data_IF_574643668608
#
_entry.id   IF_574643668608
#
_cell.length_a   1.000
_cell.length_b   1.000
_cell.length_c   1.000
_cell.angle_alpha   90.00
_cell.angle_beta   90.00
_cell.angle_gamma   90.00
#
_symmetry.space_group_name_H-M   'P 1'
#
loop_
_entity.id
_entity.type
_entity.pdbx_description
1 polymer ?
#
# COMPACT_ATOMS: atom_id res chain seq x y z
N UNK A 1 9.44 3.11 8.40
CA UNK A 1 8.17 3.91 7.02
C UNK A 1 8.72 4.18 6.53
N UNK A 2 8.31 4.22 5.11
CA UNK A 2 8.81 4.85 4.08
C UNK A 2 8.22 4.18 2.77
N UNK A 3 8.59 4.65 1.51
CA UNK A 3 8.06 4.87 0.37
C UNK A 3 9.81 4.30 -0.63
N UNK A 4 9.57 3.22 -0.89
CA UNK A 4 10.63 2.58 -1.92
C UNK A 4 10.29 2.88 -3.79
N UNK A 5 11.17 2.92 -4.75
CA UNK A 5 11.04 2.65 -6.06
C UNK A 5 9.59 2.05 -6.43
N UNK A 6 9.51 0.77 -6.01
CA UNK A 6 8.82 -0.39 -6.26
C UNK A 6 7.28 0.63 -5.53
N UNK A 7 7.39 1.35 -4.11
CA UNK A 7 5.69 1.69 -3.70
C UNK A 7 5.87 2.79 -5.08
N UNK A 8 6.21 3.72 -4.81
CA UNK A 8 6.31 4.89 -5.44
C UNK A 8 5.86 4.58 -6.98
N UNK A 9 5.94 3.69 -7.51
CA UNK A 9 5.94 3.07 -9.31
C UNK A 9 4.19 2.80 -8.97
N UNK A 10 4.06 1.71 -7.76
CA UNK A 10 1.88 1.47 -7.21
C UNK A 10 1.65 2.36 -7.20
N UNK A 11 2.17 3.88 -6.15
CA UNK A 11 1.27 4.92 -6.64
C UNK A 11 1.20 6.05 -8.04
N UNK A 12 2.04 5.90 -8.57
CA UNK A 12 1.73 6.61 -9.73
C UNK A 12 1.00 5.51 -10.87
N UNK A 13 1.06 4.38 -11.13
CA UNK A 13 0.03 3.30 -11.54
C UNK A 13 -1.00 3.31 -10.85
N UNK A 14 -1.58 3.72 -9.91
CA UNK A 14 -2.75 4.40 -8.90
C UNK A 14 -2.99 4.95 -9.60
N UNK A 15 -2.52 6.66 -9.31
CA UNK A 15 -2.90 7.81 -9.66
C UNK A 15 -3.54 7.91 -11.25
N UNK A 16 -2.57 7.19 -12.52
CA UNK A 16 -2.91 7.08 -13.69
C UNK A 16 -4.85 5.80 -14.21
N UNK A 17 -4.49 5.01 -13.13
CA UNK A 17 -5.88 3.80 -13.13
C UNK A 17 -6.99 5.02 -12.66
N UNK A 18 -6.65 5.79 -11.46
CA UNK A 18 -7.51 6.94 -10.72
C UNK A 18 -6.75 7.66 -9.93
N UNK A 19 -7.15 9.06 -10.81
CA UNK A 19 -6.64 10.25 -9.77
C UNK A 19 -6.62 10.33 -8.92
N UNK A 20 -5.18 10.73 -7.97
CA UNK A 20 -5.00 10.78 -6.67
C UNK A 20 -5.44 12.17 -6.67
N UNK A 21 -6.56 13.41 -5.84
CA UNK A 21 -6.54 14.45 -5.91
C UNK A 21 -7.07 15.03 -4.74
N UNK A 22 -7.38 16.19 -4.33
CA UNK A 22 -7.89 16.51 -3.18
C UNK A 22 -6.88 16.41 -1.95
N UNK A 23 -6.89 15.84 -0.52
CA UNK A 23 -5.86 16.13 0.76
C UNK A 23 -5.77 14.88 0.81
N UNK A 24 -4.31 14.46 0.19
CA UNK A 24 -3.98 13.61 1.09
C UNK A 24 -3.21 13.45 2.11
N UNK A 25 -3.42 12.07 3.07
CA UNK A 25 -2.90 11.92 4.71
C UNK A 25 -1.75 10.87 4.31
N UNK A 26 -0.98 10.92 5.13
CA UNK A 26 0.27 9.85 4.93
C UNK A 26 -0.24 9.37 7.03
N UNK A 27 -0.07 8.44 6.94
CA UNK A 27 0.70 7.35 8.12
C UNK A 27 1.79 7.54 8.83
N UNK A 28 2.15 8.23 9.85
CA UNK A 28 3.63 9.00 9.93
C UNK A 28 4.14 9.73 8.43
N UNK A 29 5.26 10.73 9.02
CA UNK A 29 5.83 10.64 7.72
C UNK A 29 6.67 10.00 6.72
N UNK A 30 6.57 9.75 5.93
CA UNK A 30 7.34 8.69 4.77
C UNK A 30 8.74 9.21 4.23
N UNK A 31 9.60 8.18 4.72
CA UNK A 31 10.61 8.49 4.19
C UNK A 31 10.90 7.95 2.56
N UNK A 32 10.71 9.13 1.74
CA UNK A 32 11.13 8.37 0.19
C UNK A 32 12.52 8.14 -0.56
N UNK A 33 12.47 6.73 -0.50
CA UNK A 33 13.91 6.86 -1.00
C UNK A 33 14.32 6.81 -2.41
N UNK A 34 14.16 7.90 -2.78
CA UNK A 34 14.37 8.97 -4.17
C UNK A 34 14.89 10.15 -3.94
N UNK A 35 15.77 10.57 -4.80
CA UNK A 35 16.25 11.53 -5.41
C UNK A 35 15.33 12.21 -5.88
N UNK A 36 15.77 13.99 -6.34
CA UNK A 36 14.64 14.23 -7.64
C UNK A 36 14.68 13.81 -8.72
N UNK A 37 16.14 13.66 -9.17
CA UNK A 37 16.32 13.07 -10.60
C UNK A 37 15.72 11.43 -10.58
N UNK A 38 15.99 10.60 -9.59
CA UNK A 38 15.20 9.28 -9.37
C UNK A 38 13.80 9.35 -9.33
N UNK A 39 13.43 10.24 -9.07
CA UNK A 39 11.73 10.54 -8.88
C UNK A 39 11.18 11.11 -10.37
N UNK A 40 11.72 11.77 -10.82
CA UNK A 40 11.88 12.36 -12.27
C UNK A 40 11.81 11.49 -13.81
N UNK A 41 13.06 10.59 -13.09
CA UNK A 41 13.22 9.51 -14.24
C UNK A 41 11.87 8.52 -13.96
N UNK A 42 11.38 8.22 -12.54
CA UNK A 42 10.83 7.40 -11.93
C UNK A 42 8.86 7.88 -13.14
N UNK A 43 8.76 9.08 -12.77
CA UNK A 43 7.52 9.65 -13.52
C UNK A 43 7.74 9.48 -15.25
N UNK A 44 8.66 9.91 -15.97
CA UNK A 44 8.77 9.44 -16.96
C UNK A 44 9.08 8.39 -17.50
N UNK A 45 9.27 7.08 -16.63
CA UNK A 45 9.28 5.50 -17.04
C UNK A 45 8.19 5.39 -16.88
N UNK A 46 7.21 5.82 -16.07
CA UNK A 46 5.51 5.42 -15.86
C UNK A 46 4.65 6.14 -17.42
N UNK A 47 5.25 7.24 -17.52
CA UNK A 47 4.82 8.11 -18.49
C UNK A 47 3.83 9.25 -18.18
N UNK A 48 4.23 9.81 -16.69
CA UNK A 48 3.48 10.89 -16.09
C UNK A 48 4.14 12.48 -16.08
N UNK A 49 4.11 13.50 -16.55
CA UNK A 49 4.57 14.61 -16.80
C UNK A 49 4.72 15.09 -15.32
N UNK A 50 5.66 15.40 -14.66
CA UNK A 50 6.01 15.86 -14.05
C UNK A 50 5.21 17.15 -13.52
N UNK A 51 4.14 17.94 -12.53
CA UNK A 51 3.70 19.16 -12.31
C UNK A 51 4.73 20.01 -12.49
N UNK A 52 4.56 21.40 -12.95
CA UNK A 52 5.30 22.34 -12.99
C UNK A 52 6.17 23.24 -11.93
N UNK A 53 4.99 23.19 -10.93
CA UNK A 53 5.16 23.88 -9.31
C UNK A 53 5.97 22.67 -8.53
N UNK A 54 6.16 21.70 -8.96
CA UNK A 54 6.64 20.55 -7.85
C UNK A 54 7.59 21.34 -7.32
N UNK A 55 7.69 20.94 -5.82
CA UNK A 55 8.62 21.49 -4.77
C UNK A 55 10.09 20.52 -5.22
N UNK A 56 9.81 19.28 -5.72
CA UNK A 56 11.06 18.73 -4.70
C UNK A 56 12.06 18.53 -4.31
N UNK A 57 11.45 19.17 -3.02
CA UNK A 57 11.75 19.40 -2.01
C UNK A 57 12.65 18.08 -0.75
N UNK A 58 13.72 18.56 -0.41
CA UNK A 58 14.74 17.69 0.16
C UNK A 58 14.61 17.27 1.65
N UNK A 59 14.38 16.22 1.88
CA UNK A 59 14.16 15.22 2.95
C UNK A 59 15.15 15.95 3.67
N UNK A 60 15.05 16.69 4.90
CA UNK A 60 15.57 17.04 5.69
C UNK A 60 15.39 16.69 7.29
N UNK A 61 14.06 16.09 7.93
CA UNK A 61 13.67 15.96 8.91
C UNK A 61 13.31 14.15 9.00
N UNK A 62 13.08 13.61 8.03
CA UNK A 62 12.57 11.83 8.38
C UNK A 62 14.09 11.35 8.86
N UNK A 63 13.97 10.00 9.79
CA UNK A 63 15.36 9.91 10.74
C UNK A 63 16.16 9.01 9.29
N UNK A 64 15.60 8.59 8.37
CA UNK A 64 16.09 7.76 7.37
C UNK A 64 16.64 8.69 6.15
N UNK A 65 15.60 9.82 5.92
CA UNK A 65 16.06 10.56 4.87
C UNK A 65 16.71 11.92 4.60
N UNK A 66 17.11 12.59 6.55
CA UNK A 66 17.88 13.28 6.31
C UNK A 66 19.45 13.12 5.98
N UNK A 67 19.96 14.21 5.47
CA UNK A 67 21.17 13.88 4.49
C UNK A 67 21.38 12.91 3.37
N UNK A 68 20.46 12.25 2.85
CA UNK A 68 20.73 11.24 1.89
C UNK A 68 20.29 11.79 0.58
N UNK A 69 19.88 13.37 0.46
CA UNK A 69 19.36 14.08 -0.67
C UNK A 69 18.01 13.46 -1.21
N UNK A 70 16.87 12.56 -0.32
CA UNK A 70 15.88 12.16 -0.56
C UNK A 70 14.74 13.07 -1.26
N UNK A 71 13.47 13.50 -1.59
CA UNK A 71 12.56 13.85 -1.82
C UNK A 71 11.22 13.65 -0.14
N UNK A 72 10.94 14.79 0.47
CA UNK A 72 9.58 14.46 0.78
C UNK A 72 8.77 14.01 0.48
N UNK A 73 7.86 13.15 1.17
CA UNK A 73 6.35 12.87 0.71
C UNK A 73 5.59 13.74 0.03
N UNK A 74 5.59 14.96 1.05
CA UNK A 74 4.78 16.25 0.32
C UNK A 74 5.57 16.39 -1.30
N UNK A 75 6.68 16.39 -1.27
CA UNK A 75 7.48 16.79 -2.66
C UNK A 75 7.23 15.61 -3.84
N UNK A 76 7.18 14.66 -2.74
CA UNK A 76 6.64 13.21 -3.92
C UNK A 76 5.18 13.31 -4.30
N UNK A 77 4.12 13.70 -3.65
CA UNK A 77 2.56 13.56 -3.93
C UNK A 77 2.28 14.66 -4.97
N UNK A 78 3.34 15.69 -4.72
CA UNK A 78 2.86 17.08 -5.80
C UNK A 78 3.48 17.50 -6.92
N UNK A 79 4.51 16.35 -6.65
CA UNK A 79 5.06 15.73 -8.36
C UNK A 79 4.40 14.88 -9.05
N UNK A 80 3.09 15.00 -9.10
CA UNK A 80 2.20 14.56 -10.00
C UNK A 80 0.81 14.10 -9.79
N UNK A 81 0.42 14.94 -8.94
CA UNK A 81 -1.11 15.44 -8.56
C UNK A 81 -1.43 16.74 -7.70
N UNK A 82 -2.20 17.03 -7.69
CA UNK A 82 -3.02 18.24 -7.30
C UNK A 82 -3.20 18.22 -6.07
N UNK A 83 -2.40 17.88 -4.94
CA UNK A 83 -2.82 17.48 -4.09
C UNK A 83 -2.56 18.35 -2.50
N UNK A 84 -2.94 18.62 -1.55
CA UNK A 84 -2.55 18.96 -0.31
C UNK A 84 -1.95 17.79 0.51
N UNK A 85 -0.94 17.65 0.99
CA UNK A 85 -0.17 16.47 2.05
C UNK A 85 -0.50 16.93 3.23
N UNK A 86 -0.98 15.91 4.53
CA UNK A 86 -0.92 16.23 5.22
C UNK A 86 -0.35 14.48 5.81
N UNK A 87 0.37 14.22 7.44
CA UNK A 87 0.86 13.28 7.92
C UNK A 87 0.47 13.72 9.32
N UNK A 88 -0.20 12.05 9.91
CA UNK A 88 -0.07 11.80 11.14
C UNK A 88 0.34 11.17 11.94
N UNK A 89 0.96 11.34 13.26
CA UNK A 89 1.73 10.61 14.35
C UNK A 89 1.11 11.12 15.28
N UNK A 90 1.96 10.02 15.93
CA UNK A 90 1.73 10.73 17.87
C UNK A 90 2.63 11.45 18.45
N UNK A 91 3.27 11.91 17.97
CA UNK A 91 4.66 12.79 17.85
C UNK A 91 5.27 13.94 17.08
N UNK A 92 5.74 15.04 17.03
CA UNK A 92 6.40 15.60 15.93
C UNK A 92 7.97 15.05 15.78
N UNK A 93 8.74 14.13 15.87
CA UNK A 93 9.52 13.96 16.19
C UNK A 93 10.58 13.81 14.75
N UNK A 94 9.40 13.95 13.71
CA UNK A 94 9.73 13.54 12.16
C UNK A 94 8.92 14.69 11.64
N UNK A 95 8.31 15.96 12.08
CA UNK A 95 8.11 17.45 12.10
C UNK A 95 6.28 16.76 11.38
N UNK A 96 5.63 16.10 12.19
CA UNK A 96 4.53 15.61 11.63
C UNK A 96 3.08 16.75 11.25
N UNK A 97 2.47 17.11 10.53
CA UNK A 97 1.76 18.07 10.68
C UNK A 97 0.09 18.19 11.19
N UNK A 98 -0.25 16.66 11.52
CA UNK A 98 -1.46 16.31 12.43
C UNK A 98 -0.41 15.41 13.77
N UNK A 99 -0.98 15.96 15.05
CA UNK A 99 -0.84 15.20 16.21
C UNK A 99 -2.25 14.55 16.71
N UNK A 100 -1.52 13.14 16.36
CA UNK A 100 -2.99 12.34 16.94
C UNK A 100 -2.11 10.69 17.20
N UNK A 101 -3.45 10.21 18.53
CA UNK A 101 -2.67 8.57 18.75
C UNK A 101 -3.55 7.57 18.13
N UNK A 102 -3.15 6.87 17.24
CA UNK A 102 -4.03 6.14 16.92
C UNK A 102 -4.75 5.03 17.41
N UNK A 103 -4.20 4.64 19.03
CA UNK A 103 -4.93 3.83 19.67
C UNK A 103 -6.04 4.55 20.32
N UNK A 104 -6.13 6.11 20.19
CA UNK A 104 -7.37 6.53 20.45
C UNK A 104 -8.22 6.87 20.08
N UNK A 105 -9.69 7.91 20.24
CA UNK A 105 -10.17 8.34 19.48
C UNK A 105 -9.23 9.38 18.23
N UNK A 106 -9.89 9.70 17.09
CA UNK A 106 -9.74 10.79 16.25
C UNK A 106 -10.36 12.33 16.70
N UNK A 107 -9.93 13.48 16.56
CA UNK A 107 -10.54 14.15 17.03
C UNK A 107 -11.78 14.53 15.84
N UNK A 108 -12.90 14.82 16.01
CA UNK A 108 -13.75 14.98 14.99
C UNK A 108 -13.60 16.19 13.63
N UNK A 109 -12.49 17.27 13.84
CA UNK A 109 -12.05 18.11 12.57
C UNK A 109 -11.61 16.88 11.87
N UNK A 110 -10.78 15.30 12.17
CA UNK A 110 -9.88 15.05 10.91
C UNK A 110 -10.77 13.45 10.40
N UNK A 111 -12.24 13.99 10.86
CA UNK A 111 -13.36 12.44 10.55
C UNK A 111 -13.55 12.90 9.16
N UNK A 112 -13.91 12.07 7.79
CA UNK A 112 -14.21 12.39 6.70
C UNK A 112 -13.52 13.44 6.01
N UNK A 113 -12.39 13.66 6.53
CA UNK A 113 -11.17 15.33 6.05
C UNK A 113 -10.33 14.73 4.18
N UNK A 114 -9.80 13.20 4.90
CA UNK A 114 -8.85 13.30 3.75
C UNK A 114 -9.41 12.18 2.71
N UNK A 115 -9.14 12.43 1.06
CA UNK A 115 -9.39 11.91 0.01
C UNK A 115 -9.01 10.79 -0.35
N UNK A 116 -7.63 10.71 -0.09
CA UNK A 116 -6.40 9.41 0.33
C UNK A 116 -5.54 9.57 1.19
N UNK A 117 -5.60 7.97 1.67
CA UNK A 117 -4.72 7.90 2.83
C UNK A 117 -3.89 6.76 2.46
N UNK A 118 -2.29 6.96 2.96
CA UNK A 118 -1.48 6.16 2.58
C UNK A 118 -1.16 5.80 4.08
N UNK A 119 -1.13 4.65 4.07
CA UNK A 119 -0.35 3.73 5.05
C UNK A 119 1.21 3.16 4.82
N UNK A 120 2.28 3.01 5.26
CA UNK A 120 3.60 2.47 5.04
C UNK A 120 4.01 2.19 5.78
N UNK A 121 3.66 0.88 5.90
CA UNK A 121 4.09 -0.36 7.71
C UNK A 121 4.50 1.34 8.91
N UNK A 122 3.28 1.64 9.22
CA UNK A 122 3.23 1.99 10.71
C UNK A 122 2.47 1.42 11.35
N UNK A 123 1.33 0.14 10.78
CA UNK A 123 0.34 -0.59 11.70
C UNK A 123 0.99 -1.24 12.87
N UNK A 124 2.51 -2.53 12.33
CA UNK A 124 3.53 -2.72 12.76
C UNK A 124 4.46 -2.35 13.72
N UNK A 125 3.65 -1.18 14.34
CA UNK A 125 4.55 -0.51 15.27
C UNK A 125 3.14 -0.15 16.09
N UNK A 126 2.11 0.03 15.92
CA UNK A 126 0.95 0.28 16.57
C UNK A 126 -0.09 -0.66 17.05
N UNK A 127 0.24 -0.90 18.70
CA UNK A 127 -0.82 -2.09 19.23
C UNK A 127 -1.84 -2.43 19.27
N UNK A 128 -2.84 -1.48 19.12
CA UNK A 128 -3.92 -1.72 18.80
C UNK A 128 -4.22 -1.47 17.10
N UNK A 129 -3.42 -2.26 16.32
CA UNK A 129 -4.15 -2.46 14.63
C UNK A 129 -5.49 -1.90 14.16
N UNK A 130 -6.57 -3.12 14.95
CA UNK A 130 -7.40 -3.26 14.78
C UNK A 130 -8.60 -1.54 14.88
N UNK A 131 -8.00 -0.95 16.27
CA UNK A 131 -8.80 0.71 16.18
C UNK A 131 -8.14 1.51 15.25
N UNK A 132 -6.76 1.24 14.92
CA UNK A 132 -6.24 2.16 14.43
C UNK A 132 -6.30 1.99 12.63
N UNK A 133 -6.56 1.16 12.36
CA UNK A 133 -7.39 0.66 11.07
C UNK A 133 -8.91 1.33 10.91
N UNK A 134 -9.25 1.17 12.15
CA UNK A 134 -10.72 1.95 12.17
C UNK A 134 -10.33 3.75 12.08
N UNK A 135 -9.71 3.93 12.67
CA UNK A 135 -9.58 5.57 12.37
C UNK A 135 -8.88 5.97 11.59
N UNK A 136 -8.23 4.96 10.71
CA UNK A 136 -7.45 5.28 9.29
C UNK A 136 -9.05 6.12 8.89
N UNK A 137 -9.62 4.66 8.66
CA UNK A 137 -10.89 4.50 7.86
C UNK A 137 -12.26 5.81 8.19
N UNK A 138 -12.32 6.11 9.28
CA UNK A 138 -12.92 7.32 10.20
C UNK A 138 -12.75 8.59 9.55
N UNK A 139 -11.33 8.99 9.10
CA UNK A 139 -10.41 10.17 8.94
C UNK A 139 -11.08 9.82 7.08
N UNK A 140 -10.92 8.88 6.31
CA UNK A 140 -10.87 8.93 5.01
C UNK A 140 -12.97 9.47 4.68
N UNK A 141 -12.72 10.59 3.61
CA UNK A 141 -13.87 11.09 2.92
C UNK A 141 -14.70 9.82 2.81
N UNK A 142 -16.13 10.12 1.54
CA UNK A 142 -17.28 9.19 1.76
C UNK A 142 -16.59 8.48 0.21
N UNK A 143 -16.31 9.07 -0.38
CA UNK A 143 -15.57 8.38 -2.03
C UNK A 143 -13.97 8.10 -1.86
N UNK A 144 -12.80 8.53 -0.74
CA UNK A 144 -11.91 8.42 -0.59
C UNK A 144 -11.09 7.05 -0.66
N UNK A 145 -9.73 6.67 -1.10
CA UNK A 145 -9.24 5.64 -0.92
C UNK A 145 -8.06 5.56 -0.13
N UNK A 146 -7.65 4.36 0.09
CA UNK A 146 -6.53 4.49 1.22
C UNK A 146 -5.90 2.72 0.44
N UNK A 147 -4.37 3.25 0.72
CA UNK A 147 -3.45 2.27 0.44
C UNK A 147 -2.96 1.73 1.73
N UNK A 148 -2.44 0.70 1.98
CA UNK A 148 -2.35 0.24 2.82
C UNK A 148 -0.69 -0.59 2.54
N UNK A 149 0.77 -0.51 2.78
CA UNK A 149 1.87 -1.50 2.82
C UNK A 149 2.62 -1.94 4.15
N UNK A 150 2.37 -3.05 4.45
CA UNK A 150 2.53 -3.36 5.80
C UNK A 150 3.34 -4.85 5.52
N UNK A 151 4.05 -5.23 6.74
CA UNK A 151 4.86 -6.30 6.94
C UNK A 151 3.85 -7.31 6.69
N UNK A 152 4.10 -8.92 6.19
CA UNK A 152 3.35 -10.12 6.26
C UNK A 152 3.80 -10.89 6.62
N UNK A 153 5.31 -11.07 6.70
CA UNK A 153 6.53 -11.80 7.50
C UNK A 153 6.68 -11.20 8.96
N UNK A 154 7.36 -12.36 9.59
CA UNK A 154 8.02 -11.41 10.79
C UNK A 154 9.29 -10.90 10.74
N UNK A 155 9.35 -9.88 11.64
CA UNK A 155 10.51 -9.34 11.53
C UNK A 155 10.98 -8.47 13.30
N UNK A 156 12.02 -8.47 13.41
CA UNK A 156 12.78 -8.08 15.03
C UNK A 156 12.13 -7.15 14.87
N UNK A 157 11.82 -6.46 16.08
CA UNK A 157 10.89 -4.65 16.67
C UNK A 157 9.16 -4.39 15.81
N UNK A 158 8.53 -5.47 15.06
CA UNK A 158 7.22 -5.01 14.75
C UNK A 158 6.04 -5.63 15.92
N UNK A 159 5.20 -5.08 16.30
CA UNK A 159 3.97 -5.70 16.96
C UNK A 159 3.37 -6.93 16.39
N UNK A 160 3.74 -6.91 15.38
CA UNK A 160 2.25 -7.39 14.42
C UNK A 160 2.50 -7.28 13.35
N UNK A 161 2.07 -8.66 12.33
CA UNK A 161 2.47 -9.04 10.82
C UNK A 161 0.84 -9.06 10.57
N UNK A 162 0.52 -8.67 9.25
CA UNK A 162 -0.67 -8.34 8.74
C UNK A 162 -1.04 -9.11 7.64
N UNK A 163 -1.74 -10.17 7.43
CA UNK A 163 -1.93 -10.82 6.40
C UNK A 163 -2.98 -9.76 5.11
N UNK A 164 -3.03 -10.21 4.22
CA UNK A 164 -3.92 -9.75 3.20
C UNK A 164 -5.38 -9.69 2.97
N UNK A 165 -5.43 -10.98 3.92
CA UNK A 165 -6.48 -11.32 4.34
C UNK A 165 -7.41 -10.47 5.82
N UNK A 166 -6.77 -9.91 6.55
CA UNK A 166 -6.82 -8.90 7.73
C UNK A 166 -7.76 -7.80 7.03
N UNK A 167 -6.64 -7.22 5.89
CA UNK A 167 -7.12 -6.12 5.39
C UNK A 167 -8.40 -6.40 4.83
N UNK A 168 -8.76 -7.74 4.01
CA UNK A 168 -10.30 -7.65 2.65
C UNK A 168 -11.06 -8.24 3.23
N UNK A 169 -11.13 -8.71 4.74
CA UNK A 169 -11.75 -9.35 5.58
C UNK A 169 -12.55 -7.86 6.09
N UNK A 170 -11.65 -7.02 6.82
CA UNK A 170 -12.58 -5.87 7.02
C UNK A 170 -12.92 -4.98 6.45
N UNK A 171 -12.48 -4.39 4.82
CA UNK A 171 -13.20 -3.94 4.03
C UNK A 171 -14.32 -4.41 3.78
N UNK A 172 -14.58 -5.85 3.33
CA UNK A 172 -15.49 -6.48 3.05
C UNK A 172 -17.11 -5.78 3.67
N UNK A 173 -16.43 -5.98 5.29
CA UNK A 173 -17.25 -6.59 6.42
C UNK A 173 -17.98 -5.08 6.59
N UNK A 174 -17.36 -4.00 6.38
CA UNK A 174 -17.47 -2.67 6.24
C UNK A 174 -17.75 -1.98 5.11
N UNK A 175 -18.67 -3.16 4.04
CA UNK A 175 -19.75 -2.60 2.78
C UNK A 175 -18.41 -0.90 2.06
N UNK A 176 -17.37 -1.26 1.66
CA UNK A 176 -16.21 -0.54 0.47
C UNK A 176 -16.49 -1.11 -0.66
N UNK A 177 -16.74 -0.11 -1.33
CA UNK A 177 -16.53 -0.39 -2.85
C UNK A 177 -15.65 -1.18 -3.84
N UNK A 178 -14.60 -1.03 -3.43
CA UNK A 178 -13.72 -1.87 -3.82
C UNK A 178 -12.79 -2.26 -2.97
N UNK A 179 -11.92 -3.07 -3.04
CA UNK A 179 -10.73 -3.83 -1.92
C UNK A 179 -9.80 -4.70 -2.96
N UNK A 180 -8.22 -4.19 -2.89
CA UNK A 180 -7.63 -5.25 -3.75
C UNK A 180 -6.42 -5.44 -2.78
N UNK A 181 -6.56 -6.74 -2.30
CA UNK A 181 -4.95 -7.14 -1.52
C UNK A 181 -4.10 -8.15 -2.27
N UNK A 182 -2.75 -7.74 -1.98
CA UNK A 182 -1.82 -8.37 -2.73
C UNK A 182 -0.81 -9.40 -1.47
N UNK A 183 -0.33 -10.55 -1.54
CA UNK A 183 1.05 -10.49 -1.46
C UNK A 183 1.99 -9.71 -1.64
N UNK A 184 3.13 -9.41 -1.20
CA UNK A 184 3.93 -8.87 -2.44
C UNK A 184 5.57 -10.15 -1.81
N UNK A 185 5.90 -10.32 -2.80
CA UNK A 185 7.37 -11.33 -2.31
C UNK A 185 8.10 -10.40 -2.71
N UNK A 186 9.21 -10.19 -2.16
CA UNK A 186 11.03 -9.29 -2.34
C UNK A 186 11.74 -11.01 -2.38
N UNK A 187 12.48 -11.52 -2.89
CA UNK A 187 13.40 -12.17 -3.36
C UNK A 187 14.36 -11.61 -2.85
N UNK A 188 15.44 -11.90 -1.63
CA UNK A 188 16.40 -11.82 -1.36
C UNK A 188 16.56 -11.07 0.15
N UNK A 189 17.62 -11.22 0.76
CA UNK A 189 18.15 -10.24 2.02
C UNK A 189 18.21 -9.13 2.03
N UNK A 190 18.68 -8.69 1.15
CA UNK A 190 18.57 -7.27 0.72
C UNK A 190 17.87 -5.94 1.61
N UNK A 191 18.54 -5.27 1.63
CA UNK A 191 17.98 -3.58 2.57
C UNK A 191 16.90 -3.50 1.88
N UNK A 192 15.56 -2.74 2.33
CA UNK A 192 14.43 -2.50 1.97
C UNK A 192 14.51 -1.31 0.74
N UNK A 193 15.57 -0.69 1.28
CA UNK A 193 16.20 0.83 0.44
C UNK A 193 16.84 -0.04 -1.58
N UNK A 194 16.95 -0.67 -1.43
CA UNK A 194 17.39 -1.20 -2.87
C UNK A 194 16.36 -1.43 -3.99
N UNK A 195 16.87 -0.02 -4.77
CA UNK A 195 15.95 0.60 -6.10
C UNK A 195 16.29 -0.47 -7.31
N UNK A 196 16.91 -1.41 -6.69
CA UNK A 196 16.88 -2.63 -8.11
C UNK A 196 15.99 -3.93 -7.72
N UNK A 197 15.81 -3.87 -6.59
CA UNK A 197 14.73 -5.26 -6.16
C UNK A 197 13.82 -5.25 -7.40
N UNK A 198 13.11 -6.85 -8.21
CA UNK A 198 12.03 -7.39 -8.49
C UNK A 198 11.19 -7.37 -7.48
N UNK A 199 9.63 -6.92 -7.03
CA UNK A 199 8.81 -7.54 -6.56
C UNK A 199 7.93 -8.75 -7.53
N UNK A 200 7.42 -9.32 -6.96
CA UNK A 200 6.31 -10.39 -7.20
C UNK A 200 5.18 -10.22 -6.79
N UNK A 201 4.03 -10.00 -7.49
CA UNK A 201 3.07 -9.34 -6.47
C UNK A 201 2.11 -10.99 -6.69
N UNK A 202 1.10 -11.10 -5.39
CA UNK A 202 0.35 -12.30 -5.85
C UNK A 202 -1.11 -11.60 -5.51
N UNK A 203 -2.12 -11.30 -6.45
CA UNK A 203 -3.63 -11.06 -5.48
C UNK A 203 -3.85 -12.40 -4.74
N UNK A 204 -4.61 -11.70 -3.37
CA UNK A 204 -5.46 -12.28 -2.90
C UNK A 204 -6.66 -12.36 -3.39
N UNK A 205 -7.28 -13.66 -3.20
CA UNK A 205 -8.86 -13.67 -3.05
C UNK A 205 -9.15 -14.54 -2.34
N UNK A 206 -10.81 -14.37 -1.49
CA UNK A 206 -11.31 -15.58 -0.34
C UNK A 206 -11.37 -16.14 -1.17
N UNK A 207 -10.70 -17.61 -0.38
CA UNK A 207 -10.73 -18.92 -0.55
C UNK A 207 -9.91 -19.46 -1.37
N UNK A 208 -8.89 -18.80 -2.32
CA UNK A 208 -7.96 -19.36 -3.24
C UNK A 208 -6.73 -20.18 -2.30
N UNK A 209 -6.50 -21.01 -2.76
CA UNK A 209 -5.05 -21.71 -2.34
C UNK A 209 -4.39 -20.54 -2.00
N UNK A 210 -3.57 -19.93 -0.93
CA UNK A 210 -2.08 -19.40 -0.67
C UNK A 210 -1.30 -19.93 -1.73
N UNK A 211 -0.47 -18.84 -2.92
CA UNK A 211 0.29 -19.11 -3.59
C UNK A 211 0.90 -20.28 -3.86
N UNK A 212 1.90 -20.86 -4.26
CA UNK A 212 2.71 -21.85 -3.59
C UNK A 212 3.97 -21.34 -2.95
N UNK A 213 4.52 -20.20 -4.20
CA UNK A 213 5.54 -19.45 -3.78
C UNK A 213 5.50 -18.81 -2.21
N UNK A 214 3.86 -18.40 -1.71
CA UNK A 214 3.89 -18.07 -0.40
C UNK A 214 3.34 -18.65 0.36
N UNK A 215 3.27 -20.16 0.48
CA UNK A 215 2.42 -21.00 0.91
C UNK A 215 3.99 -21.88 1.31
N UNK A 216 5.22 -22.05 0.36
CA UNK A 216 6.34 -22.41 1.00
C UNK A 216 7.37 -21.45 1.70
N UNK A 217 7.26 -20.18 1.34
CA UNK A 217 7.72 -19.00 2.65
C UNK A 217 7.37 -19.53 4.22
N UNK A 218 5.96 -20.27 4.47
CA UNK A 218 5.52 -20.15 5.97
C UNK A 218 5.92 -21.86 6.15
N UNK A 219 6.79 -22.65 5.08
CA UNK A 219 6.97 -23.80 5.78
C UNK A 219 8.42 -24.11 5.58
N UNK A 220 9.14 -23.38 5.47
CA UNK A 220 10.77 -23.45 5.38
C UNK A 220 11.63 -23.67 6.65
N UNK A 221 12.02 -24.65 7.06
CA UNK A 221 12.43 -25.32 8.85
C UNK A 221 14.01 -24.37 9.20
N UNK A 222 13.77 -23.36 8.27
CA UNK A 222 15.51 -23.07 8.45
C UNK A 222 16.00 -21.53 7.82
N UNK A 223 14.88 -20.61 7.93
CA UNK A 223 15.25 -19.28 8.11
C UNK A 223 15.86 -18.80 6.81
N UNK A 224 15.55 -18.57 5.88
CA UNK A 224 15.61 -17.76 4.71
C UNK A 224 14.37 -16.53 4.82
N UNK A 225 15.10 -15.48 5.32
CA UNK A 225 14.32 -14.41 5.57
C UNK A 225 13.23 -13.76 4.49
N UNK A 226 12.70 -14.54 3.93
CA UNK A 226 11.54 -14.05 2.99
C UNK A 226 11.04 -12.84 3.54
N UNK A 227 11.39 -11.76 2.62
CA UNK A 227 10.74 -10.54 3.06
C UNK A 227 9.16 -10.22 2.63
N UNK A 228 8.54 -10.63 2.92
CA UNK A 228 6.64 -10.95 2.98
C UNK A 228 6.10 -9.56 3.19
N UNK A 229 5.27 -8.60 2.32
CA UNK A 229 4.51 -7.44 2.46
C UNK A 229 2.90 -7.66 2.20
N UNK A 230 2.58 -7.26 2.60
CA UNK A 230 0.67 -7.03 2.02
C UNK A 230 0.40 -5.47 1.63
N UNK A 231 0.19 -5.61 0.34
CA UNK A 231 -0.66 -4.51 -0.29
C UNK A 231 -1.57 -4.65 -0.84
N UNK A 232 -2.35 -3.42 0.04
CA UNK A 232 -3.97 -3.22 -0.24
C UNK A 232 -4.20 -1.86 -0.62
N UNK A 233 -5.49 -1.89 -2.01
CA UNK A 233 -5.73 -0.72 -1.81
C UNK A 233 -7.62 -1.07 -1.70
N UNK A 234 -7.92 0.46 -0.84
CA UNK A 234 -9.28 0.44 -0.91
C UNK A 234 -10.25 1.19 -1.33
N UNK A 235 -11.50 1.14 -1.53
CA UNK A 235 -12.25 2.62 -2.17
C UNK A 235 -13.61 2.36 -1.41
N UNK A 236 -13.63 3.58 -0.76
CA UNK A 236 -14.85 3.63 0.25
C UNK A 236 -16.51 4.13 -0.87
N UNK A 237 -17.59 3.71 -0.87
CA UNK A 237 -18.33 4.50 -0.46
C UNK A 237 -19.49 5.08 0.30
N UNK A 238 -20.60 5.81 0.09
CA UNK A 238 -21.72 6.64 0.75
C UNK A 238 -21.29 6.00 1.96
N UNK A 239 -22.48 4.33 1.78
CA UNK A 239 -22.69 3.41 3.04
C UNK A 239 -21.70 2.85 3.15
N UNK A 240 -20.71 3.17 3.22
CA UNK A 240 -19.13 2.14 4.09
C UNK A 240 -19.62 2.72 5.77
N UNK A 241 -19.04 1.74 6.41
CA UNK A 241 -18.88 1.67 8.20
C UNK A 241 -17.55 1.45 7.83
N UNK A 242 -17.53 1.76 9.62
CA UNK A 242 -16.30 1.23 9.70
C UNK A 242 -16.01 0.86 11.25
N UNK A 243 -17.00 0.15 11.63
CA UNK A 243 -17.16 -0.61 13.28
C UNK A 243 -17.55 -1.85 13.17
N UNK A 244 -17.76 -2.56 12.03
CA UNK A 244 -17.60 -3.98 11.88
C UNK A 244 -16.20 -4.42 12.06
N UNK A 245 -16.10 -5.24 12.95
CA UNK A 245 -15.21 -6.09 13.41
C UNK A 245 -14.95 -7.87 12.37
N UNK A 246 -14.80 -7.96 11.32
CA UNK A 246 -14.84 -9.65 11.11
C UNK A 246 -14.22 -10.85 11.69
N UNK A 247 -15.20 -11.59 11.32
CA UNK A 247 -14.63 -13.44 12.11
C UNK A 247 -14.12 -13.72 10.80
N UNK A 248 -12.91 -14.68 11.27
CA UNK A 248 -12.27 -15.35 9.66
C UNK A 248 -13.49 -15.82 9.16
N UNK A 249 -13.55 -16.22 7.72
CA UNK A 249 -14.24 -17.13 7.06
C UNK A 249 -14.37 -18.66 7.15
N UNK A 250 -13.60 -19.31 7.82
CA UNK A 250 -13.56 -20.60 8.60
C UNK A 250 -14.84 -21.16 9.96
N UNK A 251 -14.70 -19.73 10.40
CA UNK A 251 -15.57 -19.66 11.58
C UNK A 251 -17.19 -18.82 11.43
N UNK A 252 -17.32 -18.44 9.97
CA UNK A 252 -18.75 -17.91 9.80
C UNK A 252 -19.82 -18.77 9.35
N UNK A 253 -20.75 -19.01 10.24
CA UNK A 253 -21.94 -19.73 9.99
C UNK A 253 -22.40 -19.27 8.64
N UNK A 254 -23.10 -20.21 7.80
CA UNK A 254 -23.99 -20.04 6.12
C UNK A 254 -24.33 -18.97 6.33
N UNK A 255 -25.27 -18.88 7.45
CA UNK A 255 -26.70 -18.06 8.10
C UNK A 255 -26.70 -17.36 8.40
N UNK A 256 -25.53 -17.00 9.65
CA UNK A 256 -25.72 -15.62 10.21
C UNK A 256 -24.66 -14.71 10.03
N UNK A 257 -24.00 -14.54 8.82
CA UNK A 257 -23.40 -13.29 8.71
C UNK A 257 -23.79 -12.19 7.69
N UNK A 258 -24.27 -11.21 8.64
CA UNK A 258 -24.31 -10.01 7.01
C UNK A 258 -23.15 -9.54 6.80
N UNK A 259 -22.28 -10.14 6.76
CA UNK A 259 -21.00 -10.03 5.26
C UNK A 259 -21.70 -10.76 4.53
N UNK A 260 -22.01 -10.02 3.47
CA UNK A 260 -22.45 -11.01 2.24
C UNK A 260 -20.79 -12.07 1.86
N UNK A 261 -21.33 -13.25 1.58
CA UNK A 261 -20.20 -14.21 1.32
C UNK A 261 -19.50 -13.50 -0.39
N UNK A 262 -19.84 -12.03 -1.00
CA UNK A 262 -19.57 -11.61 -1.94
C UNK A 262 -19.84 -10.34 -2.23
N UNK A 263 -19.85 -9.40 -1.54
CA UNK A 263 -20.78 -8.19 -1.56
C UNK A 263 -19.63 -6.81 -1.98
N UNK A 264 -18.21 -7.31 -2.33
CA UNK A 264 -17.16 -6.43 -2.92
C UNK A 264 -18.11 -7.38 -4.66
N UNK A 265 -18.96 -6.95 -5.42
CA UNK A 265 -18.95 -7.36 -6.33
C UNK A 265 -17.87 -6.73 -6.61
N UNK A 266 -16.15 -7.38 -7.69
CA UNK A 266 -15.17 -6.89 -7.95
C UNK A 266 -15.95 -6.03 -9.13
N UNK A 267 -16.72 -4.51 -9.20
CA UNK A 267 -17.29 -3.98 -9.98
C UNK A 267 -16.09 -3.37 -11.12
N UNK A 268 -15.72 -4.78 -11.90
CA UNK A 268 -14.72 -4.12 -12.96
C UNK A 268 -13.73 -5.51 -13.42
N UNK A 269 -13.97 -5.93 -14.14
CA UNK A 269 -12.74 -6.46 -14.94
C UNK A 269 -12.16 -5.81 -15.85
N UNK A 270 -11.79 -4.55 -15.03
CA UNK A 270 -10.94 -3.40 -15.58
C UNK A 270 -9.90 -3.09 -14.10
N UNK A 271 -8.65 -4.25 -14.15
CA UNK A 271 -7.65 -3.93 -13.07
C UNK A 271 -7.33 -3.22 -12.88
N UNK A 272 -6.77 -3.11 -11.35
CA UNK A 272 -5.92 -1.86 -10.76
C UNK A 272 -4.62 -2.65 -11.42
N UNK A 273 -3.61 -1.97 -12.11
CA UNK A 273 -2.63 -2.53 -13.37
C UNK A 273 -1.20 -2.54 -12.53
N UNK A 274 -1.34 -3.12 -11.87
CA UNK A 274 0.57 -3.01 -11.02
C UNK A 274 1.34 -3.82 -11.95
N UNK A 275 0.83 -4.77 -13.23
CA UNK A 275 1.98 -4.91 -13.67
C UNK A 275 1.25 -6.01 -14.87
N UNK A 276 1.26 -5.72 -16.34
CA UNK A 276 0.79 -6.00 -17.53
C UNK A 276 1.95 -5.68 -18.39
N UNK A 277 2.54 -5.80 -19.10
CA UNK A 277 3.08 -5.97 -20.41
C UNK A 277 2.51 -6.62 -22.15
N UNK A 278 1.30 -7.17 -21.56
CA UNK A 278 0.86 -8.28 -22.77
C UNK A 278 -0.64 -8.30 -22.38
N UNK A 279 -1.20 -7.31 -22.99
CA UNK A 279 -2.54 -7.85 -23.71
C UNK A 279 -2.78 -9.28 -24.26
N UNK A 280 -3.28 -10.19 -23.70
CA UNK A 280 -4.41 -11.32 -24.29
C UNK A 280 -5.05 -12.27 -23.62
N UNK A 281 -6.81 -12.36 -23.73
CA UNK A 281 -7.58 -13.71 -23.31
C UNK A 281 -6.91 -14.70 -22.38
N UNK A 282 -7.83 -14.99 -21.56
CA UNK A 282 -8.82 -15.88 -20.92
C UNK A 282 -8.14 -16.84 -19.61
N UNK A 283 -9.05 -16.33 -18.85
CA UNK A 283 -9.44 -17.34 -18.04
C UNK A 283 -8.45 -18.72 -16.74
N UNK A 284 -8.39 -18.27 -15.85
CA UNK A 284 -8.18 -18.98 -15.04
C UNK A 284 -6.88 -19.86 -15.09
N UNK A 285 -5.85 -18.91 -14.77
CA UNK A 285 -4.14 -19.19 -14.27
C UNK A 285 -4.22 -18.31 -12.49
N UNK A 286 -3.33 -18.27 -11.94
CA UNK A 286 -2.31 -17.48 -11.13
C UNK A 286 -1.50 -16.25 -11.59
N UNK A 287 -2.02 -15.44 -11.73
CA UNK A 287 -1.15 -14.39 -12.65
C UNK A 287 -0.09 -13.94 -11.98
N UNK A 288 0.63 -14.24 -12.69
CA UNK A 288 2.40 -14.03 -12.07
C UNK A 288 3.31 -12.97 -12.47
N UNK A 289 2.99 -11.38 -11.93
CA UNK A 289 3.22 -10.43 -12.31
C UNK A 289 4.81 -9.93 -11.80
N UNK A 290 5.90 -10.07 -13.10
CA UNK A 290 6.92 -9.36 -12.60
C UNK A 290 7.00 -7.81 -13.17
N UNK A 291 7.46 -7.05 -11.93
CA UNK A 291 8.10 -5.82 -12.32
C UNK A 291 9.33 -5.80 -12.28
N UNK A 292 9.86 -5.72 -13.32
CA UNK A 292 11.31 -6.27 -13.72
C UNK A 292 11.67 -5.22 -14.94
N UNK A 293 12.94 -4.11 -15.21
CA UNK A 293 13.62 -3.72 -16.34
C UNK A 293 14.31 -4.65 -17.26
N UNK A 294 14.46 -4.38 -18.32
CA UNK A 294 14.84 -5.52 -19.13
C UNK A 294 16.78 -4.58 -18.81
N UNK A 295 17.37 -5.63 -18.82
CA UNK A 295 18.77 -5.01 -19.03
C UNK A 295 18.99 -6.16 -20.53
N UNK A 296 19.57 -5.35 -21.58
CA UNK A 296 19.93 -6.03 -23.02
C UNK A 296 20.48 -7.08 -23.00
N UNK A 297 20.32 -8.15 -23.64
CA UNK A 297 20.77 -9.23 -24.37
C UNK A 297 22.26 -8.60 -24.78
N UNK A 298 23.00 -9.16 -24.44
CA UNK A 298 24.46 -9.67 -24.75
C UNK A 298 24.59 -10.63 -26.00
N UNK A 299 24.51 -10.22 -27.16
CA UNK A 299 24.64 -11.50 -28.25
C UNK A 299 26.24 -12.30 -27.71
N UNK A 300 25.98 -13.82 -27.49
CA UNK A 300 27.69 -14.18 -27.70
C UNK A 300 27.23 -14.74 -29.34
N UNK A 301 28.49 -13.89 -29.84
CA UNK A 301 28.75 -14.56 -31.35
C UNK A 301 29.54 -15.66 -30.99
N UNK A 302 29.87 -16.83 -31.95
CA UNK A 302 30.64 -17.83 -32.10
C UNK A 302 31.78 -17.57 -31.46
#
# INVERSE_FOLDING_TARGET
MGLTRQIARAMLREHRFQPITGRVLTIGRQTIYLTPEELLKLLDEEGIAPRPDSPLTLDTQTVHGKGRGFVTDVAFFQSFADVTCDSVDVSDYEGATVLANLNSEIPDPLRGRYDFIYNGSCLDNIFDGANALRRMNEMLSPTGRIVHFERCSYFPAVYLSYSPEWFYDYYAANNFADCHAYYVLRPGAGAMTSNNESWELFRYFPGDSIPSPVHACGQEPWGIPINLHTFVIAERREDSTTGVFPIQRCYRSPDRTGCPASSIQCLSSAGVWIGDHSVHSRVLAPCRVSVGITVGLFATNN
#
